data_IF_050105937489
#
_entry.id   IF_050105937489
#
_cell.length_a   1.000
_cell.length_b   1.000
_cell.length_c   1.000
_cell.angle_alpha   90.00
_cell.angle_beta   90.00
_cell.angle_gamma   90.00
#
_symmetry.space_group_name_H-M   'P 1'
#
loop_
_entity.id
_entity.type
_entity.pdbx_description
1 polymer ?
#
# COMPACT_ATOMS: atom_id res chain seq x y z
N UNK A 1 -1.51 10.39 -0.34
CA UNK A 1 -0.85 9.09 -0.61
C UNK A 1 -1.14 8.50 0.07
N UNK A 2 -1.71 8.65 1.68
CA UNK A 2 -1.90 7.48 2.75
C UNK A 2 -2.27 5.92 1.84
N UNK A 3 -3.57 6.35 1.05
CA UNK A 3 -4.31 5.44 0.35
C UNK A 3 -3.74 4.24 -0.63
N UNK A 4 -2.54 4.81 -1.11
CA UNK A 4 -1.51 3.44 -1.63
C UNK A 4 -1.20 2.82 -0.33
N UNK A 5 -0.46 3.56 0.36
CA UNK A 5 -0.03 2.48 1.43
C UNK A 5 -0.79 1.67 2.49
N UNK A 6 -2.44 1.91 2.67
CA UNK A 6 -3.41 1.42 2.57
C UNK A 6 -3.77 0.11 2.08
N UNK A 7 -3.69 -0.13 0.93
CA UNK A 7 -3.50 -1.04 0.10
C UNK A 7 -2.41 -1.92 0.66
N UNK A 8 -0.80 -1.87 0.12
CA UNK A 8 -0.04 -1.93 0.68
C UNK A 8 -0.43 -2.70 2.33
N UNK A 9 -0.78 -2.12 2.59
CA UNK A 9 -0.75 -2.81 4.47
C UNK A 9 -1.82 -3.97 3.94
N UNK A 10 -2.89 -3.28 3.63
CA UNK A 10 -3.65 -4.44 3.43
C UNK A 10 -3.30 -5.84 2.83
N UNK A 11 -2.23 -5.83 1.61
CA UNK A 11 -1.84 -7.04 1.56
C UNK A 11 -1.40 -7.91 2.65
N UNK A 12 -1.18 -7.74 3.53
CA UNK A 12 -0.40 -8.28 4.73
C UNK A 12 -1.17 -9.65 5.30
N UNK A 13 -2.58 -8.84 5.25
CA UNK A 13 -3.82 -10.21 5.37
C UNK A 13 -3.71 -11.36 4.82
N UNK A 14 -4.00 -10.43 2.85
CA UNK A 14 -4.07 -11.49 1.77
C UNK A 14 -2.68 -12.26 1.45
N UNK A 15 -1.24 -12.13 1.74
CA UNK A 15 -0.15 -12.96 1.92
C UNK A 15 -0.86 -14.55 2.67
N UNK A 16 -1.33 -14.60 3.98
CA UNK A 16 -1.53 -15.34 4.71
C UNK A 16 -2.95 -15.81 4.78
N UNK A 17 -3.63 -15.54 3.53
CA UNK A 17 -5.08 -16.13 3.47
C UNK A 17 -4.72 -17.79 2.44
N UNK A 18 -5.09 -18.71 2.85
CA UNK A 18 -5.69 -20.11 2.03
C UNK A 18 -7.12 -20.76 2.03
N UNK A 19 -7.70 -20.94 0.88
CA UNK A 19 -8.74 -21.37 0.81
C UNK A 19 -9.28 -20.74 1.55
N UNK A 20 -9.79 -19.01 1.45
CA UNK A 20 -10.53 -18.31 1.87
C UNK A 20 -10.46 -17.99 3.90
N UNK A 21 -9.44 -18.63 4.24
CA UNK A 21 -9.33 -18.65 5.98
C UNK A 21 -7.68 -18.21 6.08
N UNK A 22 -7.69 -17.42 7.16
CA UNK A 22 -6.56 -16.72 7.60
C UNK A 22 -5.88 -17.92 8.45
N UNK A 23 -4.64 -18.84 7.67
CA UNK A 23 -3.44 -19.59 7.94
C UNK A 23 -3.22 -19.72 9.42
N UNK A 24 -3.00 -18.49 9.96
CA UNK A 24 -2.30 -17.58 10.91
C UNK A 24 -2.33 -16.18 11.25
N UNK A 25 -2.26 -15.70 12.76
CA UNK A 25 -2.10 -14.54 13.26
C UNK A 25 -0.96 -13.59 12.71
N UNK A 26 0.18 -14.54 12.53
CA UNK A 26 1.14 -14.08 11.23
C UNK A 26 1.27 -12.86 10.26
N UNK A 27 -0.01 -12.47 9.57
CA UNK A 27 -0.13 -11.69 9.05
C UNK A 27 0.05 -10.05 10.28
N UNK A 28 -0.13 -10.10 11.24
CA UNK A 28 -0.13 -9.29 11.98
C UNK A 28 1.57 -8.31 12.11
N UNK A 29 2.33 -9.05 12.36
CA UNK A 29 3.60 -8.94 11.64
C UNK A 29 4.03 -8.12 10.55
N UNK A 30 3.75 -8.71 9.60
CA UNK A 30 3.99 -8.71 7.88
C UNK A 30 3.16 -6.88 8.17
N UNK A 31 2.13 -6.84 8.34
CA UNK A 31 1.47 -5.91 8.76
C UNK A 31 1.78 -4.27 9.11
N UNK A 32 2.42 -5.15 10.53
CA UNK A 32 3.01 -3.95 11.86
C UNK A 32 4.55 -3.70 10.79
N UNK A 33 5.03 -4.21 9.88
CA UNK A 33 6.03 -4.22 8.99
C UNK A 33 6.21 -3.48 7.76
N UNK A 34 4.68 -3.54 6.86
CA UNK A 34 4.12 -2.36 5.96
C UNK A 34 3.77 -1.12 6.15
N UNK A 35 3.57 -1.13 7.67
CA UNK A 35 3.02 0.06 8.30
C UNK A 35 4.22 0.82 8.88
N UNK A 36 4.60 0.34 9.08
CA UNK A 36 6.30 1.31 9.54
C UNK A 36 7.34 1.90 8.43
N UNK A 37 7.30 0.54 7.24
CA UNK A 37 7.87 1.54 6.02
C UNK A 37 6.50 2.34 5.41
N UNK A 38 5.60 1.96 5.54
CA UNK A 38 4.49 3.33 4.85
C UNK A 38 4.55 4.77 5.64
N UNK A 39 5.06 4.91 6.65
CA UNK A 39 5.14 5.94 7.50
C UNK A 39 6.83 6.33 7.07
N UNK A 40 7.99 5.74 6.79
CA UNK A 40 9.33 6.50 6.50
C UNK A 40 9.04 6.97 5.08
N UNK A 41 8.16 6.12 4.31
CA UNK A 41 7.62 6.32 2.99
C UNK A 41 7.03 7.81 2.77
N UNK A 42 5.97 8.11 3.57
CA UNK A 42 5.23 9.15 3.64
C UNK A 42 6.20 10.01 4.42
N UNK A 43 7.05 10.29 5.01
CA UNK A 43 7.82 11.31 5.79
C UNK A 43 9.06 11.48 4.75
N UNK A 44 9.19 10.61 3.78
CA UNK A 44 10.53 10.86 2.68
C UNK A 44 9.47 11.77 1.71
N UNK A 45 8.30 11.44 1.26
CA UNK A 45 7.73 11.94 -0.05
C UNK A 45 6.99 13.09 0.30
N UNK A 46 6.54 13.68 2.17
CA UNK A 46 6.49 14.46 2.24
C UNK A 46 7.36 15.51 2.19
N UNK A 47 8.48 15.18 2.85
CA UNK A 47 9.89 15.84 2.65
C UNK A 47 10.20 16.69 1.71
N UNK A 48 10.28 15.81 0.06
CA UNK A 48 10.62 16.24 -0.90
C UNK A 48 9.59 17.25 -1.24
N UNK A 49 8.14 16.95 -1.25
CA UNK A 49 7.53 18.25 -1.27
C UNK A 49 7.36 19.34 -0.15
N UNK A 50 8.27 19.52 0.33
CA UNK A 50 8.63 20.84 1.43
C UNK A 50 7.07 20.56 2.70
N UNK A 51 6.79 19.92 2.94
CA UNK A 51 5.66 19.33 4.04
C UNK A 51 6.73 19.15 5.07
N UNK A 52 5.68 19.27 6.00
CA UNK A 52 6.33 19.06 7.32
C UNK A 52 6.42 17.67 8.07
N UNK A 53 7.26 16.51 8.23
CA UNK A 53 7.17 15.45 8.46
C UNK A 53 6.46 15.41 10.09
N UNK A 54 6.37 16.32 10.84
CA UNK A 54 5.30 16.36 12.39
C UNK A 54 3.75 15.94 11.64
N UNK A 55 3.26 16.76 11.00
CA UNK A 55 1.88 16.27 9.90
C UNK A 55 1.80 14.66 9.29
N UNK A 56 2.86 13.81 8.73
CA UNK A 56 2.73 12.87 8.64
C UNK A 56 2.73 11.90 9.96
N UNK A 57 3.16 11.94 11.48
CA UNK A 57 3.15 11.62 12.62
C UNK A 57 2.03 11.82 13.40
N UNK A 58 1.44 12.76 12.74
CA UNK A 58 0.18 13.53 13.80
C UNK A 58 -0.88 12.06 13.37
N UNK A 59 -2.32 12.81 13.63
CA UNK A 59 -4.20 11.94 13.62
C UNK A 59 -3.59 12.30 12.31
N UNK A 60 -3.59 13.44 11.73
CA UNK A 60 -3.74 13.30 10.07
C UNK A 60 -2.81 12.28 9.30
N UNK A 61 -1.72 11.78 9.55
CA UNK A 61 -0.83 11.48 9.19
C UNK A 61 -1.50 9.78 9.44
N UNK A 62 -0.50 9.38 10.73
CA UNK A 62 -0.58 8.26 11.01
C UNK A 62 -1.96 7.70 11.54
N UNK A 63 -2.39 8.46 12.36
CA UNK A 63 -3.79 8.00 12.44
C UNK A 63 -5.33 7.84 11.77
N UNK A 64 -4.87 8.42 10.36
CA UNK A 64 -5.87 8.13 8.92
C UNK A 64 -4.73 6.73 8.23
N UNK A 65 -4.05 6.64 8.37
CA UNK A 65 -3.27 5.66 8.06
C UNK A 65 -3.79 4.41 8.43
N UNK A 66 -4.09 4.46 10.21
CA UNK A 66 -4.02 2.82 10.84
C UNK A 66 -5.68 3.06 10.20
N UNK A 67 -6.51 3.78 10.60
CA UNK A 67 -8.02 3.77 10.35
C UNK A 67 -8.35 3.12 8.96
N UNK A 68 -7.54 3.91 8.25
CA UNK A 68 -7.45 2.92 6.31
C UNK A 68 -7.16 2.02 5.89
N UNK A 69 -6.61 1.28 7.12
CA UNK A 69 -5.92 -0.01 6.73
C UNK A 69 -6.43 -1.19 7.44
N UNK A 70 -7.09 -0.62 8.69
CA UNK A 70 -8.07 -1.60 9.68
C UNK A 70 -9.23 -1.97 8.68
N UNK A 71 -9.85 -1.10 8.07
CA UNK A 71 -10.91 -1.58 7.64
C UNK A 71 -11.54 -0.91 6.07
N UNK A 72 -10.45 -0.11 5.54
CA UNK A 72 -11.16 0.77 4.36
C UNK A 72 -11.09 -0.11 2.78
N UNK A 73 -11.94 0.60 1.65
CA UNK A 73 -11.32 -0.18 0.10
C UNK A 73 -10.36 -0.35 -0.30
N UNK A 74 -9.48 0.47 0.32
CA UNK A 74 -7.97 0.53 0.15
C UNK A 74 -7.09 -0.87 0.47
N UNK A 75 -7.26 -0.91 1.17
CA UNK A 75 -6.70 -2.13 2.16
C UNK A 75 -7.71 -3.68 1.75
N UNK A 76 -8.67 -3.45 1.54
CA UNK A 76 -10.05 -4.45 1.05
C UNK A 76 -8.93 -5.10 -0.38
N UNK A 77 -9.15 -4.17 -0.80
CA UNK A 77 -8.11 -3.95 -2.25
C UNK A 77 -6.59 -5.06 -2.36
N UNK A 78 -6.40 -4.20 -0.95
CA UNK A 78 -4.46 -4.80 -0.68
C UNK A 78 -4.34 -6.25 -0.45
N UNK A 79 -5.64 -6.76 0.30
CA UNK A 79 -6.17 -8.41 0.75
C UNK A 79 -6.37 -8.85 -0.36
N UNK A 80 -6.85 -8.99 -1.93
CA UNK A 80 -6.47 -9.33 -2.80
C UNK A 80 -5.61 -9.40 -3.63
N UNK A 81 -4.66 -8.19 -3.52
CA UNK A 81 -3.54 -8.45 -4.33
C UNK A 81 -2.53 -8.93 -4.17
N UNK A 82 -2.85 -9.26 -2.09
CA UNK A 82 -1.70 -10.03 -1.22
C UNK A 82 -2.03 -11.42 -1.80
N UNK A 83 -3.68 -12.12 -2.26
CA UNK A 83 -3.51 -13.55 -2.34
C UNK A 83 -3.09 -14.15 -3.72
N UNK A 84 -2.76 -12.65 -4.77
CA UNK A 84 -1.69 -13.00 -5.85
C UNK A 84 -2.78 -12.49 -7.24
N UNK A 85 -3.64 -12.18 -6.72
CA UNK A 85 -4.94 -11.10 -7.92
C UNK A 85 -4.00 -10.29 -8.42
N UNK A 86 -3.87 -10.13 -9.75
CA UNK A 86 -3.94 -8.63 -10.47
C UNK A 86 -4.77 -7.42 -9.92
N UNK A 87 -4.75 -6.19 -9.81
CA UNK A 87 -5.55 -5.28 -10.17
C UNK A 87 -7.01 -5.38 -10.43
N UNK A 88 -7.38 -5.71 -12.06
CA UNK A 88 -8.00 -5.35 -13.14
C UNK A 88 -9.19 -6.64 -12.71
N UNK A 89 -8.40 -7.70 -12.57
CA UNK A 89 -9.25 -8.86 -12.00
C UNK A 89 -10.10 -8.96 -10.37
N UNK A 90 -9.39 -8.55 -9.50
CA UNK A 90 -9.69 -7.97 -8.10
C UNK A 90 -10.71 -6.88 -8.50
N UNK A 91 -10.77 -5.42 -9.36
CA UNK A 91 -11.72 -4.88 -9.41
C UNK A 91 -12.69 -5.08 -9.85
N UNK A 92 -12.65 -6.34 -11.16
CA UNK A 92 -14.05 -6.54 -11.62
C UNK A 92 -14.45 -8.04 -10.99
N UNK A 93 -13.96 -8.66 -10.47
CA UNK A 93 -14.29 -10.53 -9.71
C UNK A 93 -15.00 -9.73 -8.37
N UNK A 94 -14.09 -8.91 -7.29
CA UNK A 94 -14.15 -8.43 -6.36
C UNK A 94 -14.91 -7.70 -5.44
N UNK A 95 -14.59 -6.04 -6.41
CA UNK A 95 -14.85 -4.93 -6.12
C UNK A 95 -15.74 -4.44 -7.01
N UNK A 96 -16.40 -4.77 -8.00
CA UNK A 96 -16.86 -4.02 -9.43
C UNK A 96 -17.48 -2.29 -8.93
N UNK A 97 -18.26 -2.35 -7.92
CA UNK A 97 -19.23 -1.17 -7.70
C UNK A 97 -18.09 0.10 -6.89
N UNK A 98 -17.24 -0.67 -6.01
CA UNK A 98 -16.31 0.29 -5.07
C UNK A 98 -15.52 0.80 -5.62
N UNK A 99 -15.21 2.26 -5.21
CA UNK A 99 -14.44 3.08 -5.88
C UNK A 99 -12.71 3.08 -4.65
N UNK A 100 -11.67 2.69 -5.55
CA UNK A 100 -10.02 2.75 -4.77
C UNK A 100 -9.18 3.97 -5.21
N UNK A 101 -9.54 4.56 -4.23
CA UNK A 101 -8.77 6.19 -4.30
C UNK A 101 -7.59 5.58 -4.08
N UNK A 102 -6.82 4.85 -3.82
CA UNK A 102 -5.34 4.68 -3.69
C UNK A 102 -5.24 4.20 -5.10
N UNK A 103 -5.82 3.57 -6.01
CA UNK A 103 -5.89 2.83 -6.94
C UNK A 103 -5.95 4.32 -7.71
N UNK A 104 -6.89 5.02 -8.01
CA UNK A 104 -7.16 6.64 -8.96
C UNK A 104 -5.84 7.01 -8.70
N UNK A 105 -5.83 7.41 -7.74
CA UNK A 105 -4.01 8.03 -7.54
C UNK A 105 -3.22 7.84 -8.10
N UNK A 106 -2.90 6.53 -7.99
CA UNK A 106 -2.03 6.12 -8.93
C UNK A 106 -2.11 5.89 -10.48
N UNK A 107 -3.46 6.02 -10.81
CA UNK A 107 -3.22 6.09 -12.25
C UNK A 107 -2.99 7.90 -12.78
N UNK A 108 -3.66 8.52 -11.49
CA UNK A 108 -3.27 10.39 -11.87
C UNK A 108 -1.44 10.54 -11.60
N UNK A 109 -1.25 9.56 -10.72
CA UNK A 109 0.29 10.61 -10.71
C UNK A 109 1.40 9.23 -10.38
N UNK A 110 1.53 8.19 -10.65
CA UNK A 110 2.01 7.16 -10.45
C UNK A 110 3.31 7.20 -11.57
N UNK A 111 3.02 7.33 -12.92
CA UNK A 111 3.97 7.61 -13.88
C UNK A 111 4.85 8.52 -13.50
N UNK A 112 4.00 9.99 -12.58
CA UNK A 112 5.21 11.20 -12.21
C UNK A 112 6.16 10.47 -11.16
N UNK A 113 5.85 9.55 -10.15
CA UNK A 113 6.59 9.36 -9.12
C UNK A 113 7.47 8.24 -9.77
N UNK A 114 6.81 7.41 -10.92
CA UNK A 114 8.24 6.75 -11.21
C UNK A 114 9.25 7.27 -11.66
N UNK A 115 9.19 9.06 -12.45
CA UNK A 115 10.20 9.63 -13.49
C UNK A 115 10.38 10.77 -12.59
N UNK A 116 10.14 11.06 -11.68
CA UNK A 116 10.64 12.50 -10.81
C UNK A 116 11.63 11.93 -10.03
N UNK A 117 11.15 11.15 -8.80
CA UNK A 117 11.55 10.56 -7.60
C UNK A 117 12.28 9.60 -7.58
N UNK A 118 13.30 9.67 -6.50
CA UNK A 118 14.46 8.38 -6.12
C UNK A 118 13.39 7.37 -5.63
N UNK A 119 12.75 6.40 -6.25
CA UNK A 119 11.96 5.51 -6.39
C UNK A 119 12.63 4.22 -5.56
N UNK A 120 14.21 3.99 -5.33
CA UNK A 120 14.66 3.34 -4.70
C UNK A 120 14.75 3.87 -3.16
N UNK A 121 14.50 4.58 -3.11
CA UNK A 121 14.19 4.98 -1.39
C UNK A 121 12.45 4.84 -1.35
N UNK A 122 11.87 4.13 -1.63
CA UNK A 122 10.40 4.23 -1.89
C UNK A 122 9.88 2.95 -2.68
N UNK A 123 10.42 1.91 -1.79
CA UNK A 123 10.31 0.78 -2.26
C UNK A 123 8.88 0.17 -2.16
N UNK A 124 8.47 0.39 -1.01
CA UNK A 124 7.30 -0.06 -0.83
C UNK A 124 5.56 0.26 -1.79
N UNK A 125 6.25 2.04 -2.02
CA UNK A 125 5.01 2.35 -2.82
C UNK A 125 5.60 2.36 -4.23
N UNK A 126 6.50 1.88 -5.17
CA UNK A 126 6.45 1.22 -6.07
C UNK A 126 6.05 0.28 -6.54
N UNK A 127 6.11 -0.74 -5.18
CA UNK A 127 5.21 -2.28 -5.50
C UNK A 127 4.19 -1.62 -5.87
N UNK A 128 3.35 -1.04 -5.30
CA UNK A 128 2.13 -0.64 -5.24
C UNK A 128 1.86 -0.19 -6.55
N UNK A 129 2.48 0.70 -7.29
CA UNK A 129 2.28 1.73 -8.40
C UNK A 129 2.40 0.46 -9.64
N UNK A 130 4.29 0.19 -9.66
CA UNK A 130 3.57 -1.29 -10.48
C UNK A 130 2.84 -2.28 -10.26
N UNK A 131 2.35 -2.99 -9.36
CA UNK A 131 1.45 -4.02 -9.28
C UNK A 131 -0.19 -3.08 -10.20
N UNK A 132 -0.54 -1.76 -9.79
CA UNK A 132 -2.00 -1.44 -10.21
C UNK A 132 -1.36 -0.94 -11.91
N UNK A 133 -0.12 0.15 -11.99
CA UNK A 133 -0.02 0.53 -13.55
C UNK A 133 -0.26 -0.44 -14.51
N UNK A 134 0.77 -1.26 -13.93
CA UNK A 134 1.54 -2.70 -15.44
C UNK A 134 0.34 -3.59 -14.98
N UNK A 135 -0.76 -3.29 -14.37
CA UNK A 135 -1.24 -4.40 -13.80
C UNK A 135 -0.97 -5.72 -13.37
N UNK A 136 0.09 -6.13 -12.93
CA UNK A 136 0.74 -7.49 -12.44
C UNK A 136 0.75 -7.73 -10.62
N UNK A 137 1.38 -8.92 -10.50
CA UNK A 137 0.68 -9.24 -9.17
C UNK A 137 1.91 -8.55 -8.48
N UNK A 138 1.13 -8.44 -7.09
CA UNK A 138 1.71 -7.24 -6.08
C UNK A 138 3.35 -8.39 -5.44
N UNK A 139 4.05 -7.62 -5.49
CA UNK A 139 5.40 -7.86 -5.12
C UNK A 139 5.88 -7.15 -4.21
N UNK A 140 6.37 -7.58 -2.91
CA UNK A 140 6.59 -6.96 -1.66
C UNK A 140 8.34 -7.23 -1.29
N UNK A 141 9.24 -6.37 -2.05
CA UNK A 141 10.65 -7.09 -1.44
C UNK A 141 10.89 -6.16 0.16
N UNK A 142 10.88 -7.27 0.98
CA UNK A 142 11.12 -6.82 2.41
C UNK A 142 12.68 -6.39 2.73
N UNK A 143 13.52 -7.13 1.84
CA UNK A 143 14.90 -6.44 2.16
C UNK A 143 15.20 -5.41 1.44
N UNK A 144 14.38 -4.60 0.80
CA UNK A 144 14.37 -3.04 0.38
C UNK A 144 13.96 -2.25 1.68
N UNK A 145 13.45 -2.97 2.53
CA UNK A 145 13.00 -2.20 3.45
C UNK A 145 13.67 -0.85 4.41
N UNK A 146 13.78 0.09 4.93
CA UNK A 146 14.41 0.71 5.90
C UNK A 146 13.81 0.11 7.13
N UNK A 147 14.70 -0.76 7.87
CA UNK A 147 14.41 -1.26 9.32
C UNK A 147 15.47 -0.86 10.87
N UNK A 148 15.77 0.32 10.05
CA UNK A 148 16.16 1.18 11.35
C UNK A 148 15.60 2.42 11.74
#
# INVERSE_FOLDING_TARGET
IKNIFSISIGAAKGLYINNDKIIENNYCNAAATLFKQSLYEMELFTNILKGKKETVNSLAGLGDLYVSAVGGRNSKMGTFLGQGYIYSEAKKLKMPNETIEGAELVFEIGTKIKNDFDIKKMPLMISVINSILDDKKLIINWNDFNMN
#
